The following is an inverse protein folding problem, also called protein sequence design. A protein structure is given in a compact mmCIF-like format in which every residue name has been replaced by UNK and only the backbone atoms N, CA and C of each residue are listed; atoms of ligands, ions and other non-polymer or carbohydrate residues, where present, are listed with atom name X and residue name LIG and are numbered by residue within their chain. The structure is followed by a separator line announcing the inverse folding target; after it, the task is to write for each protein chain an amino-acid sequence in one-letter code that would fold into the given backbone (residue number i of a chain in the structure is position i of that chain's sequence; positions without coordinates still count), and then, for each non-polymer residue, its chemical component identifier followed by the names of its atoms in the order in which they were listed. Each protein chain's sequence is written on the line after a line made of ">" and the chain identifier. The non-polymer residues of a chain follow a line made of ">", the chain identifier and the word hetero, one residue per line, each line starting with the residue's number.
data_IF_617472065764
#
_entry.id   IF_617472065764
#
_cell.length_a   1.000
_cell.length_b   1.000
_cell.length_c   1.000
_cell.angle_alpha   90.00
_cell.angle_beta   90.00
_cell.angle_gamma   90.00
#
_symmetry.space_group_name_H-M   'P 1'
#
loop_
_entity.id
_entity.type
_entity.pdbx_description
1 polymer ?
#
# COMPACT_ATOMS: atom_id res chain seq x y z
N UNK A 1 -20.97 23.24 3.97
CA UNK A 1 -19.48 23.52 3.70
C UNK A 1 -18.69 22.55 4.43
N UNK A 2 -17.95 21.51 3.81
CA UNK A 2 -16.92 21.19 4.27
C UNK A 2 -16.16 21.85 5.12
N UNK A 3 -15.89 21.44 6.94
CA UNK A 3 -15.48 22.25 7.72
C UNK A 3 -13.74 22.41 7.43
N UNK A 4 -13.42 21.54 7.19
CA UNK A 4 -11.45 21.26 6.40
C UNK A 4 -11.53 22.32 5.63
N UNK A 5 -12.52 22.41 4.75
CA UNK A 5 -12.14 23.84 3.29
C UNK A 5 -11.87 24.80 3.42
N UNK A 6 -12.99 25.27 5.00
CA UNK A 6 -12.68 27.12 5.64
C UNK A 6 -11.55 26.89 6.44
N UNK A 7 -11.31 25.89 7.33
CA UNK A 7 -10.11 26.21 8.09
C UNK A 7 -8.92 26.26 7.12
N UNK A 8 -9.08 25.53 6.26
CA UNK A 8 -7.60 25.69 4.87
C UNK A 8 -7.89 26.98 4.13
N UNK A 9 -8.62 27.40 3.68
CA UNK A 9 -8.70 28.97 3.39
C UNK A 9 -7.91 29.89 4.08
N UNK A 10 -9.29 29.83 5.19
CA UNK A 10 -9.26 30.43 6.26
C UNK A 10 -7.34 30.80 6.72
N UNK A 11 -6.48 30.22 6.61
CA UNK A 11 -4.84 30.13 6.01
C UNK A 11 -4.47 30.10 7.79
N UNK A 12 -5.20 29.01 8.35
CA UNK A 12 -5.36 27.77 9.61
C UNK A 12 -3.84 27.48 9.90
N UNK A 13 -3.11 27.22 10.81
CA UNK A 13 -1.90 26.38 10.80
C UNK A 13 -2.05 24.59 11.03
N UNK A 14 -1.26 24.01 10.45
CA UNK A 14 -1.70 22.72 10.12
C UNK A 14 -1.92 21.62 11.55
N UNK A 15 -1.18 22.44 12.38
CA UNK A 15 -1.27 21.99 13.91
C UNK A 15 -2.74 21.82 14.26
N UNK A 16 -3.17 22.98 14.61
CA UNK A 16 -4.91 23.46 15.00
C UNK A 16 -6.14 22.90 13.90
N UNK A 17 -5.69 22.58 12.68
CA UNK A 17 -6.66 21.81 11.86
C UNK A 17 -6.46 20.47 12.37
N UNK A 18 -5.28 19.57 12.01
CA UNK A 18 -4.68 18.27 12.88
C UNK A 18 -5.76 18.25 14.43
N UNK A 19 -5.68 19.54 15.31
CA UNK A 19 -6.04 19.05 16.64
C UNK A 19 -7.67 18.81 16.26
N UNK A 20 -8.35 20.05 15.81
CA UNK A 20 -9.97 20.11 15.26
C UNK A 20 -10.64 18.93 14.76
N UNK A 21 -10.08 17.89 14.03
CA UNK A 21 -10.23 16.94 13.14
C UNK A 21 -9.85 15.33 13.53
N UNK A 22 -8.95 15.45 14.91
CA UNK A 22 -8.53 14.64 15.63
C UNK A 22 -7.56 12.97 14.11
N UNK A 23 -6.80 14.46 13.51
CA UNK A 23 -6.00 13.37 12.65
C UNK A 23 -4.26 14.12 12.74
N UNK A 24 -3.65 13.55 12.27
CA UNK A 24 -2.24 13.83 12.21
C UNK A 24 -1.80 14.72 10.76
N UNK A 25 -0.88 15.45 11.45
CA UNK A 25 -0.55 16.78 10.36
C UNK A 25 -0.30 16.30 8.94
N UNK A 26 0.23 14.78 9.12
CA UNK A 26 0.55 14.58 7.43
C UNK A 26 -0.91 14.41 7.13
N UNK A 27 -1.90 13.44 7.51
CA UNK A 27 -3.05 13.10 7.17
C UNK A 27 -4.10 14.75 6.49
N UNK A 28 -3.67 15.47 7.20
CA UNK A 28 -4.34 17.04 6.66
C UNK A 28 -3.94 17.13 5.08
N UNK A 29 -2.44 16.95 5.38
CA UNK A 29 -2.07 17.61 3.59
C UNK A 29 -2.37 16.20 2.72
N UNK A 30 -2.75 15.07 2.92
CA UNK A 30 -2.79 14.32 2.40
C UNK A 30 -4.27 14.56 1.52
N UNK A 31 -5.55 15.01 2.38
CA UNK A 31 -6.49 15.29 2.09
C UNK A 31 -6.46 16.61 1.35
N UNK A 32 -6.08 17.61 1.96
CA UNK A 32 -5.88 18.88 1.63
C UNK A 32 -5.72 18.66 -0.45
N UNK A 33 -4.89 17.89 -0.51
CA UNK A 33 -4.23 17.19 -2.14
C UNK A 33 -5.35 16.47 -2.97
N UNK A 34 -5.73 15.84 -1.82
CA UNK A 34 -6.93 14.44 -2.81
C UNK A 34 -8.13 15.96 -3.36
N UNK A 35 -8.40 16.69 -2.26
CA UNK A 35 -9.33 17.75 -2.64
C UNK A 35 -9.32 18.76 -3.59
N UNK A 36 -7.96 18.98 -3.92
CA UNK A 36 -7.41 20.13 -5.09
C UNK A 36 -7.38 21.41 -4.52
N UNK A 37 -6.67 21.58 -3.02
CA UNK A 37 -7.00 22.61 -2.67
C UNK A 37 -5.69 23.51 -2.35
N UNK A 38 -5.47 25.09 -2.94
CA UNK A 38 -4.20 25.61 -2.73
C UNK A 38 -3.32 25.53 -2.17
N UNK A 39 -1.80 25.44 -2.04
CA UNK A 39 -0.40 26.00 -1.99
C UNK A 39 -0.99 27.59 -0.70
N UNK A 40 -0.38 27.23 0.38
CA UNK A 40 -0.37 28.15 1.30
C UNK A 40 0.85 29.03 1.47
N UNK A 41 1.31 30.28 1.30
CA UNK A 41 2.21 30.93 1.41
C UNK A 41 2.83 30.42 3.02
N UNK A 42 3.92 30.44 3.44
CA UNK A 42 4.42 30.24 4.97
C UNK A 42 4.12 31.68 5.59
N UNK A 43 4.24 32.62 5.08
CA UNK A 43 4.19 34.15 5.67
C UNK A 43 2.49 34.21 5.84
N UNK A 44 1.57 33.69 5.32
CA UNK A 44 -0.51 33.57 5.28
C UNK A 44 -0.79 32.53 6.01
N UNK A 45 0.11 31.48 6.86
CA UNK A 45 -0.21 30.56 8.04
C UNK A 45 -0.43 31.32 9.31
N UNK A 46 -1.45 31.08 9.61
CA UNK A 46 -1.93 32.13 10.95
C UNK A 46 -2.69 30.98 12.09
N UNK A 47 -2.09 30.88 13.38
CA UNK A 47 -2.67 30.28 14.45
C UNK A 47 -4.41 30.75 14.69
N UNK A 48 -5.38 30.16 14.43
CA UNK A 48 -7.08 30.49 15.18
C UNK A 48 -6.93 30.91 16.34
N UNK A 49 -7.80 31.72 16.47
CA UNK A 49 -8.32 32.18 17.83
C UNK A 49 -9.11 31.08 18.46
N UNK A 50 -9.43 31.01 19.59
CA UNK A 50 -9.60 29.65 20.11
C UNK A 50 -11.51 29.65 19.70
N UNK A 51 -11.68 31.08 20.16
CA UNK A 51 -13.11 30.45 19.71
C UNK A 51 -13.71 30.37 18.35
N UNK A 52 -12.60 30.55 17.43
CA UNK A 52 -12.77 30.11 15.85
C UNK A 52 -12.79 28.60 15.80
N UNK A 53 -12.04 27.74 16.38
CA UNK A 53 -11.83 26.64 16.81
C UNK A 53 -12.94 26.08 17.98
N UNK A 54 -13.50 26.39 18.86
CA UNK A 54 -14.65 26.10 19.27
C UNK A 54 -15.67 26.02 17.84
N UNK A 55 -16.30 27.17 17.93
CA UNK A 55 -16.83 27.09 16.15
C UNK A 55 -16.99 26.11 15.43
N UNK A 56 -16.01 26.03 14.66
CA UNK A 56 -15.42 24.61 13.85
C UNK A 56 -15.94 23.37 14.40
N UNK A 57 -15.61 22.83 16.21
CA UNK A 57 -15.56 21.46 16.26
C UNK A 57 -17.51 21.50 16.54
N UNK A 58 -18.68 22.81 17.13
CA UNK A 58 -19.39 23.06 16.84
C UNK A 58 -20.21 22.49 15.70
N UNK A 59 -19.56 23.22 14.96
CA UNK A 59 -20.26 22.65 13.32
C UNK A 59 -19.99 21.84 12.75
N UNK A 60 -19.35 20.92 13.09
CA UNK A 60 -18.93 19.40 12.54
C UNK A 60 -19.46 18.30 13.95
N UNK A 61 -19.73 18.97 14.81
CA UNK A 61 -20.76 18.17 15.60
C UNK A 61 -22.27 18.17 15.11
N UNK A 62 -22.55 19.00 15.03
CA UNK A 62 -23.90 19.39 14.33
C UNK A 62 -24.10 18.93 12.36
N UNK A 63 -22.79 18.64 12.13
CA UNK A 63 -22.59 17.87 10.41
C UNK A 63 -22.74 16.53 10.42
N UNK A 64 -22.20 16.22 11.91
CA UNK A 64 -21.97 14.69 12.42
C UNK A 64 -23.49 14.01 12.27
N UNK A 65 -24.42 15.15 12.94
CA UNK A 65 -25.97 14.73 13.44
C UNK A 65 -26.74 14.71 11.76
N UNK A 66 -26.67 15.39 11.14
CA UNK A 66 -27.72 15.47 10.18
C UNK A 66 -27.15 14.63 8.84
N UNK A 67 -26.23 13.37 9.15
CA UNK A 67 -26.02 12.86 8.19
C UNK A 67 -26.69 11.12 8.75
N UNK A 68 -28.13 10.48 7.75
CA UNK A 68 -28.19 9.71 8.22
C UNK A 68 -27.44 8.48 7.76
N UNK A 69 -27.20 7.58 8.77
CA UNK A 69 -26.38 6.61 8.51
C UNK A 69 -27.21 5.45 7.69
N UNK A 70 -26.65 5.74 6.13
CA UNK A 70 -27.85 4.46 5.78
C UNK A 70 -26.51 3.20 6.03
N UNK A 71 -27.19 2.74 7.07
CA UNK A 71 -26.41 0.78 6.99
C UNK A 71 -27.15 0.36 6.31
N UNK A 72 -26.26 0.23 4.96
CA UNK A 72 -26.53 -0.86 3.83
C UNK A 72 -26.03 -2.36 4.56
N UNK A 73 -26.90 -3.11 5.18
CA UNK A 73 -26.89 -4.29 5.82
C UNK A 73 -26.34 -5.62 4.59
N UNK A 74 -25.29 -5.17 3.80
CA UNK A 74 -24.84 -6.54 2.96
C UNK A 74 -24.34 -7.43 3.67
N UNK A 75 -26.22 -8.70 4.41
CA UNK A 75 -25.37 -9.84 4.56
C UNK A 75 -25.24 -10.53 2.96
N UNK A 76 -23.73 -10.88 2.51
CA UNK A 76 -24.13 -11.66 1.17
C UNK A 76 -22.89 -12.37 1.67
N UNK A 77 -23.09 -13.62 2.31
CA UNK A 77 -22.89 -15.07 2.81
C UNK A 77 -22.30 -16.11 1.13
N UNK A 78 -21.54 -15.38 0.68
CA UNK A 78 -21.29 -16.35 -0.75
C UNK A 78 -20.54 -17.86 -0.41
N UNK A 79 -20.69 -18.61 0.03
CA UNK A 79 -20.24 -19.67 -0.02
C UNK A 79 -20.16 -20.02 -1.39
N UNK A 80 -18.93 -19.59 -1.71
CA UNK A 80 -18.31 -19.58 -2.99
C UNK A 80 -17.94 -21.18 -3.14
N UNK A 81 -18.41 -21.98 -4.34
CA UNK A 81 -18.18 -23.28 -4.62
C UNK A 81 -16.49 -23.79 -4.47
N UNK A 82 -15.82 -24.32 -3.92
CA UNK A 82 -14.66 -25.45 -4.54
C UNK A 82 -14.08 -25.48 -5.40
N UNK A 83 -13.71 -24.42 -6.36
CA UNK A 83 -12.96 -24.86 -7.17
C UNK A 83 -11.31 -24.49 -6.59
N UNK A 84 -11.10 -26.08 -6.57
CA UNK A 84 -9.69 -26.04 -6.07
C UNK A 84 -8.86 -25.77 -6.78
N UNK A 85 -8.15 -24.15 -7.13
CA UNK A 85 -7.31 -24.39 -7.52
C UNK A 85 -5.72 -25.30 -7.59
N UNK A 86 -5.58 -25.93 -8.35
CA UNK A 86 -4.70 -27.17 -8.35
C UNK A 86 -3.54 -26.12 -8.26
N UNK A 87 -2.12 -26.17 -7.47
CA UNK A 87 -1.40 -25.20 -7.21
C UNK A 87 -0.77 -26.38 -8.24
N UNK A 88 0.05 -25.39 -10.18
CA UNK A 88 1.43 -25.75 -10.44
C UNK A 88 2.54 -27.00 -9.82
N UNK A 89 2.92 -27.52 -10.66
CA UNK A 89 4.05 -28.61 -10.17
C UNK A 89 5.34 -27.55 -9.87
N UNK A 90 5.77 -28.49 -9.02
CA UNK A 90 7.45 -27.39 -9.03
C UNK A 90 8.04 -27.67 -10.39
N UNK A 91 8.33 -26.63 -11.15
CA UNK A 91 9.57 -27.25 -12.18
C UNK A 91 10.64 -27.91 -12.26
N UNK A 92 11.02 -28.70 -13.03
CA UNK A 92 12.45 -29.56 -13.33
C UNK A 92 13.56 -28.46 -12.12
N UNK A 93 14.08 -29.04 -11.29
CA UNK A 93 15.37 -28.41 -10.83
C UNK A 93 14.74 -27.43 -9.27
N UNK A 94 13.37 -27.06 -9.39
CA UNK A 94 12.66 -26.81 -7.87
C UNK A 94 12.18 -27.93 -6.83
N UNK A 95 12.18 -27.17 -5.86
CA UNK A 95 11.38 -27.93 -4.51
C UNK A 95 11.03 -26.98 -3.82
N UNK A 96 9.69 -27.72 -3.96
CA UNK A 96 8.75 -26.52 -2.96
C UNK A 96 9.06 -27.14 -1.28
N UNK A 97 9.04 -26.12 -1.05
CA UNK A 97 9.03 -26.04 0.49
C UNK A 97 8.26 -25.65 1.64
N UNK A 98 7.21 -24.69 0.93
CA UNK A 98 5.94 -24.11 1.04
C UNK A 98 4.54 -24.24 0.38
N UNK A 99 3.40 -23.46 1.03
CA UNK A 99 2.11 -23.19 0.18
C UNK A 99 1.51 -22.76 1.42
N UNK A 100 1.66 -21.15 0.63
CA UNK A 100 0.80 -20.05 1.59
C UNK A 100 -0.28 -19.45 0.73
N UNK A 101 -1.31 -18.74 1.76
CA UNK A 101 -2.15 -18.27 0.96
C UNK A 101 -1.87 -16.59 1.35
N UNK A 102 -1.66 -15.93 -0.44
CA UNK A 102 -1.34 -14.68 -0.93
C UNK A 102 -2.77 -13.54 -0.22
N UNK A 103 -2.17 -12.40 -0.53
CA UNK A 103 -3.02 -11.36 -0.16
C UNK A 103 -4.05 -11.07 -1.09
N UNK A 104 -4.31 -11.92 -2.17
CA UNK A 104 -5.87 -12.01 -3.18
C UNK A 104 -6.70 -13.31 -2.64
N UNK A 105 -6.05 -14.13 -1.53
CA UNK A 105 -6.80 -15.36 -1.18
C UNK A 105 -6.21 -16.79 -1.79
N UNK A 106 -5.20 -16.49 -3.03
CA UNK A 106 -4.90 -17.52 -3.62
C UNK A 106 -3.70 -18.25 -3.32
N UNK A 107 -3.33 -19.68 -3.26
CA UNK A 107 -2.70 -20.17 -2.87
C UNK A 107 -1.17 -20.20 -3.80
N UNK A 108 0.00 -19.67 -3.01
CA UNK A 108 1.23 -19.56 -3.49
C UNK A 108 2.30 -20.45 -2.89
N UNK A 109 2.94 -20.97 -4.02
CA UNK A 109 4.32 -21.64 -3.81
C UNK A 109 5.41 -21.04 -3.76
N UNK A 110 5.90 -21.45 -2.71
CA UNK A 110 7.04 -20.96 -2.28
C UNK A 110 8.23 -22.32 -2.31
N UNK A 111 8.33 -21.84 -3.60
CA UNK A 111 9.91 -23.16 -3.92
C UNK A 111 11.27 -22.40 -4.28
N UNK A 112 12.38 -23.36 -4.36
CA UNK A 112 13.69 -23.07 -3.93
C UNK A 112 14.52 -23.84 -4.97
N UNK A 113 15.74 -23.16 -5.65
CA UNK A 113 16.14 -24.05 -6.52
C UNK A 113 17.51 -24.59 -6.21
N UNK A 114 16.95 -26.12 -6.23
CA UNK A 114 18.04 -27.04 -5.66
C UNK A 114 19.59 -26.86 -5.41
N UNK A 115 20.16 -26.32 -6.70
CA UNK A 115 21.17 -26.28 -6.82
C UNK A 115 22.15 -25.31 -6.49
N UNK A 116 21.48 -24.10 -5.71
CA UNK A 116 21.93 -22.96 -5.13
C UNK A 116 21.34 -22.15 -3.96
N UNK A 117 19.98 -22.90 -3.34
CA UNK A 117 19.42 -22.28 -2.42
C UNK A 117 19.00 -21.23 -2.98
N UNK A 118 18.80 -21.01 -4.05
CA UNK A 118 17.81 -19.65 -4.61
C UNK A 118 16.23 -19.36 -4.89
N UNK A 119 16.08 -18.70 -3.70
CA UNK A 119 14.34 -18.62 -3.74
C UNK A 119 13.50 -18.42 -5.27
N UNK A 120 12.93 -19.35 -5.44
CA UNK A 120 11.90 -19.05 -6.93
C UNK A 120 11.07 -17.80 -7.09
N UNK A 121 11.32 -16.60 -7.26
CA UNK A 121 10.90 -15.12 -7.35
C UNK A 121 9.45 -15.39 -8.35
N UNK A 122 8.59 -15.98 -7.87
CA UNK A 122 7.02 -15.82 -8.84
C UNK A 122 6.85 -14.13 -8.78
N UNK A 123 5.67 -13.64 -9.41
CA UNK A 123 5.24 -12.69 -9.78
C UNK A 123 4.10 -12.39 -8.03
N UNK A 124 3.28 -14.04 -8.11
CA UNK A 124 2.96 -13.50 -7.10
C UNK A 124 3.51 -13.30 -5.63
N UNK A 125 4.58 -14.70 -5.45
CA UNK A 125 5.30 -14.47 -4.25
C UNK A 125 6.12 -13.10 -3.65
N UNK A 126 6.05 -12.45 -4.98
CA UNK A 126 7.19 -11.01 -4.71
C UNK A 126 5.74 -9.94 -4.69
N UNK A 127 4.12 -10.50 -4.92
CA UNK A 127 3.15 -9.52 -4.65
C UNK A 127 2.70 -9.86 -2.61
N UNK A 128 2.79 -10.83 -2.54
CA UNK A 128 2.60 -11.44 -1.11
C UNK A 128 3.66 -10.75 -0.31
N UNK A 129 5.17 -10.95 -0.40
CA UNK A 129 6.48 -10.28 0.41
C UNK A 129 6.14 -8.85 0.60
N UNK A 130 5.71 -8.39 -0.60
CA UNK A 130 5.47 -6.92 -0.56
C UNK A 130 4.23 -6.50 0.11
N UNK A 131 3.43 -7.07 0.00
CA UNK A 131 1.58 -7.25 0.61
C UNK A 131 2.43 -7.20 2.49
N UNK A 132 2.97 -8.32 2.73
CA UNK A 132 3.18 -8.39 4.36
C UNK A 132 4.10 -7.07 4.65
N UNK A 133 5.10 -6.78 3.95
CA UNK A 133 5.77 -5.15 4.39
C UNK A 133 4.94 -4.20 4.58
N UNK A 134 3.73 -4.28 3.55
CA UNK A 134 3.01 -2.46 3.91
C UNK A 134 2.23 -3.56 5.19
N UNK A 135 1.43 -3.73 5.33
CA UNK A 135 1.16 -4.85 6.74
C UNK A 135 2.09 -4.18 7.55
N UNK A 136 3.46 -3.82 7.47
CA UNK A 136 4.31 -3.73 8.89
C UNK A 136 4.96 -5.32 9.30
N UNK A 137 4.81 -6.02 8.26
CA UNK A 137 5.56 -7.34 9.09
C UNK A 137 7.10 -6.94 8.94
N UNK A 138 7.83 -7.99 10.10
CA UNK A 138 9.15 -7.55 10.06
C UNK A 138 9.54 -8.21 8.91
N UNK A 139 11.06 -8.01 8.51
CA UNK A 139 10.69 -8.95 7.04
C UNK A 139 11.89 -10.18 7.82
N UNK A 140 12.15 -10.75 9.27
CA UNK A 140 12.73 -11.83 9.82
C UNK A 140 11.24 -12.74 9.66
N UNK A 141 10.02 -12.40 10.11
CA UNK A 141 8.89 -12.70 10.28
C UNK A 141 8.33 -13.48 8.98
N UNK A 142 8.43 -12.65 8.14
CA UNK A 142 8.11 -12.90 6.88
C UNK A 142 8.81 -14.13 6.38
N UNK A 143 10.50 -14.06 6.84
CA UNK A 143 11.51 -14.78 6.01
C UNK A 143 11.28 -16.19 7.10
N UNK A 144 11.02 -16.48 8.10
CA UNK A 144 10.65 -17.25 9.26
C UNK A 144 9.21 -18.03 8.54
N UNK A 145 7.73 -17.04 8.12
CA UNK A 145 6.91 -17.51 7.62
C UNK A 145 6.79 -18.16 6.22
N UNK A 146 7.67 -18.04 5.40
CA UNK A 146 7.98 -18.69 4.08
C UNK A 146 8.71 -19.56 4.52
N UNK A 147 9.56 -19.66 5.60
CA UNK A 147 10.94 -20.72 5.68
C UNK A 147 11.95 -20.67 4.48
N UNK A 148 12.18 -19.07 3.88
CA UNK A 148 13.21 -18.53 2.89
C UNK A 148 14.25 -18.06 4.03
N UNK A 149 15.53 -17.69 3.54
CA UNK A 149 16.27 -16.75 4.12
C UNK A 149 16.09 -15.22 4.01
N UNK A 150 16.23 -14.54 5.31
CA UNK A 150 15.81 -12.79 5.34
C UNK A 150 16.40 -12.15 4.29
N UNK A 151 18.06 -12.70 4.24
CA UNK A 151 18.95 -11.78 3.33
C UNK A 151 18.10 -11.79 2.05
N UNK A 152 17.03 -12.50 1.81
CA UNK A 152 16.70 -12.95 0.37
C UNK A 152 15.47 -12.02 0.59
N UNK A 153 14.68 -11.95 1.31
CA UNK A 153 13.40 -11.25 1.60
C UNK A 153 13.74 -9.86 1.45
N UNK A 154 14.92 -9.21 2.34
CA UNK A 154 15.22 -7.60 2.45
C UNK A 154 16.02 -7.01 0.86
N UNK A 155 16.58 -8.06 0.28
CA UNK A 155 17.17 -8.04 -1.29
C UNK A 155 16.35 -7.76 -2.34
N UNK A 156 15.15 -8.80 -2.06
CA UNK A 156 13.65 -8.73 -2.73
C UNK A 156 12.91 -7.60 -2.42
N UNK A 157 13.14 -7.00 -1.24
CA UNK A 157 11.73 -5.97 -0.83
C UNK A 157 12.78 -4.71 -1.97
N UNK A 158 13.90 -4.53 -1.66
CA UNK A 158 14.61 -3.44 -2.19
C UNK A 158 14.51 -3.22 -3.42
N UNK A 159 14.88 -4.79 -4.47
CA UNK A 159 14.47 -4.13 -6.21
C UNK A 159 13.28 -3.72 -6.07
N UNK A 160 12.22 -4.35 -5.43
CA UNK A 160 10.80 -4.00 -5.57
C UNK A 160 10.50 -2.31 -5.86
N UNK A 161 11.38 -1.84 -4.81
CA UNK A 161 11.46 -0.73 -4.30
C UNK A 161 10.19 -0.53 -3.10
N UNK A 162 10.30 -1.43 -2.50
CA UNK A 162 9.50 -1.09 -1.19
C UNK A 162 9.69 -0.29 -0.18
N UNK A 163 9.21 0.48 0.54
CA UNK A 163 9.89 1.94 1.33
C UNK A 163 9.80 1.00 2.75
N UNK A 164 11.00 1.24 3.26
CA UNK A 164 11.64 1.20 4.40
C UNK A 164 10.06 1.79 5.77
N UNK A 165 9.99 0.87 6.72
CA UNK A 165 8.80 1.23 7.61
C UNK A 165 9.72 1.97 8.97
N UNK A 166 9.00 1.91 9.64
CA UNK A 166 9.61 2.60 11.19
C UNK A 166 9.62 1.24 12.11
N UNK A 167 10.89 1.07 13.06
CA UNK A 167 10.76 0.03 13.89
C UNK A 167 9.65 -0.38 14.98
N UNK A 168 8.83 0.75 15.38
CA UNK A 168 7.60 1.27 15.96
C UNK A 168 6.52 0.44 15.22
N UNK A 169 6.38 0.38 13.71
CA UNK A 169 5.44 -0.13 12.89
C UNK A 169 5.55 -1.58 12.64
N UNK A 170 6.66 -2.22 13.08
CA UNK A 170 7.04 -3.36 12.93
C UNK A 170 6.04 -4.64 13.46
N UNK A 171 5.37 -5.57 12.76
CA UNK A 171 4.67 -6.32 13.39
C UNK A 171 4.98 -7.37 13.30
N UNK A 172 5.30 -8.88 14.19
CA UNK A 172 5.24 -10.13 14.07
C UNK A 172 4.07 -11.13 12.77
N UNK A 173 2.95 -10.27 13.21
CA UNK A 173 1.89 -11.65 12.24
C UNK A 173 1.66 -10.61 11.33
N UNK A 174 1.45 -11.31 9.96
CA UNK A 174 0.66 -10.72 8.89
C UNK A 174 -0.97 -10.49 8.94
N UNK A 175 -0.98 -9.33 8.75
CA UNK A 175 -2.48 -8.93 8.33
C UNK A 175 -2.60 -8.27 7.15
N UNK A 176 -3.75 -8.93 6.38
CA UNK A 176 -4.10 -8.14 4.89
C UNK A 176 -4.85 -7.14 4.74
N UNK A 177 -5.66 -6.74 5.62
CA UNK A 177 -6.65 -6.06 6.01
C UNK A 177 -5.31 -4.73 5.84
N UNK A 178 -4.64 -4.74 6.55
CA UNK A 178 -3.72 -3.49 6.75
C UNK A 178 -2.85 -2.95 5.68
N UNK A 179 -2.57 -4.14 5.13
CA UNK A 179 -2.03 -4.09 3.86
C UNK A 179 -2.51 -3.22 3.22
N UNK A 180 -3.76 -3.82 2.77
CA UNK A 180 -4.65 -3.04 1.28
C UNK A 180 -5.29 -1.88 2.03
N UNK A 181 -4.96 -1.07 3.13
CA UNK A 181 -5.66 -0.10 3.68
C UNK A 181 -4.18 0.77 3.66
N UNK A 182 -3.01 0.93 4.10
CA UNK A 182 -1.54 1.40 3.77
C UNK A 182 -1.31 1.62 2.43
N UNK A 183 -1.88 0.68 1.86
CA UNK A 183 -1.81 0.54 -0.16
C UNK A 183 -2.33 1.76 -0.52
N UNK A 184 -3.82 1.42 -0.05
CA UNK A 184 -5.22 2.54 -0.22
C UNK A 184 -4.68 4.29 -0.36
N UNK A 185 -4.24 4.00 1.33
CA UNK A 185 -3.57 5.29 1.46
C UNK A 185 -2.67 6.35 0.97
N UNK A 186 -1.53 5.16 0.54
CA UNK A 186 -0.40 5.43 -0.29
C UNK A 186 -0.95 5.47 -1.89
N UNK A 187 -1.85 5.61 -2.46
CA UNK A 187 -2.20 5.63 -3.53
C UNK A 187 -2.04 4.74 -4.33
N UNK A 188 -1.71 3.25 -4.02
CA UNK A 188 -0.91 2.10 -4.61
C UNK A 188 -2.15 1.40 -5.27
N UNK A 189 -2.43 0.81 -6.01
CA UNK A 189 -2.75 -0.07 -6.59
C UNK A 189 -1.91 -1.45 -7.14
N UNK A 190 -2.56 -2.94 -7.59
CA UNK A 190 -2.21 -3.65 -7.90
C UNK A 190 -2.32 -3.43 -9.48
N UNK A 191 -1.06 -3.63 -10.23
CA UNK A 191 -0.79 -3.74 -11.85
C UNK A 191 0.22 -4.35 -12.00
N UNK A 192 0.10 -4.98 -13.23
CA UNK A 192 0.56 -6.00 -14.30
C UNK A 192 1.59 -4.97 -14.95
N UNK A 193 2.73 -5.50 -15.32
CA UNK A 193 4.04 -4.53 -16.09
C UNK A 193 3.42 -5.02 -17.63
N UNK A 194 3.82 -3.57 -17.89
CA UNK A 194 3.79 -3.29 -19.37
C UNK A 194 4.69 -3.69 -20.06
N UNK A 195 5.47 -4.46 -19.37
CA UNK A 195 6.77 -4.98 -20.23
C UNK A 195 7.03 -6.14 -19.82
N UNK A 196 6.49 -6.55 -18.80
CA UNK A 196 6.71 -8.15 -18.63
C UNK A 196 5.28 -8.77 -18.56
N UNK A 197 4.35 -9.25 -19.38
CA UNK A 197 3.10 -10.00 -18.54
C UNK A 197 3.12 -10.94 -17.67
N UNK A 198 2.29 -11.07 -16.88
CA UNK A 198 1.88 -11.67 -15.50
C UNK A 198 2.48 -11.19 -14.32
N UNK A 199 4.02 -10.14 -14.59
CA UNK A 199 4.42 -9.88 -13.27
C UNK A 199 3.47 -8.55 -12.91
N UNK A 200 3.01 -8.93 -11.58
CA UNK A 200 2.69 -7.75 -11.11
C UNK A 200 3.53 -7.08 -10.13
N UNK A 201 2.56 -6.13 -9.32
CA UNK A 201 3.31 -5.04 -8.79
C UNK A 201 2.61 -3.60 -8.12
N UNK A 202 2.92 -3.19 -6.87
CA UNK A 202 2.04 -2.13 -6.33
C UNK A 202 2.90 -0.72 -7.28
N UNK A 203 2.10 -0.18 -7.75
CA UNK A 203 1.72 0.74 -8.58
C UNK A 203 1.34 2.31 -8.39
N UNK A 204 1.31 3.77 -8.73
CA UNK A 204 0.34 4.90 -8.79
C UNK A 204 -0.17 4.87 -9.73
N UNK A 205 -0.74 5.34 -9.78
CA UNK A 205 -2.01 5.78 -11.28
C UNK A 205 -1.23 5.94 -12.38
N UNK A 206 -0.12 6.69 -12.53
CA UNK A 206 0.87 6.93 -13.54
C UNK A 206 1.91 5.51 -13.36
N UNK A 207 2.58 4.88 -12.80
CA UNK A 207 3.34 3.69 -12.93
C UNK A 207 3.03 2.32 -13.76
N UNK A 208 3.45 2.38 -14.98
CA UNK A 208 2.82 1.18 -15.56
C UNK A 208 4.15 0.13 -15.94
N UNK A 209 5.35 0.46 -15.51
CA UNK A 209 6.59 -0.50 -15.35
C UNK A 209 7.08 -0.91 -14.27
N UNK A 210 6.77 -1.98 -13.72
CA UNK A 210 7.85 -2.71 -12.43
C UNK A 210 9.16 -1.93 -12.14
N UNK A 211 9.37 -1.56 -11.26
CA UNK A 211 11.07 -1.48 -10.76
C UNK A 211 11.54 -1.69 -11.23
N UNK A 212 11.74 -3.42 -10.77
CA UNK A 212 12.57 -4.54 -11.48
C UNK A 212 12.82 -4.26 -13.34
N UNK A 213 11.48 -4.20 -13.62
CA UNK A 213 11.45 -4.49 -15.47
C UNK A 213 11.94 -3.11 -15.56
N UNK A 214 12.39 -2.41 -14.98
CA UNK A 214 13.57 -0.93 -15.80
C UNK A 214 14.56 -1.50 -15.73
N UNK A 215 15.51 -2.35 -14.95
CA UNK A 215 16.89 -2.89 -14.63
C UNK A 215 17.11 -3.38 -16.20
N UNK A 216 16.29 -4.01 -16.68
CA UNK A 216 16.40 -4.63 -18.13
C UNK A 216 16.63 -4.05 -19.36
N UNK A 217 17.85 -4.87 -19.99
CA UNK A 217 18.25 -4.40 -21.69
C UNK A 217 16.83 -3.94 -21.79
N UNK A 218 15.90 -4.71 -22.72
CA UNK A 218 14.63 -3.78 -23.03
C UNK A 218 13.85 -2.93 -22.75
N UNK A 219 14.15 -2.35 -21.07
CA UNK A 219 13.90 -1.11 -21.09
C UNK A 219 14.82 -0.19 -21.39
N UNK A 220 15.94 -0.38 -21.22
CA UNK A 220 17.12 0.92 -21.96
C UNK A 220 17.05 0.80 -23.15
N UNK A 221 16.98 -0.29 -24.10
CA UNK A 221 16.56 -0.03 -25.69
C UNK A 221 15.46 0.90 -26.02
N UNK A 222 13.85 0.29 -24.82
CA UNK A 222 12.97 0.90 -25.20
C UNK A 222 13.53 2.43 -25.14
N UNK A 223 13.80 3.01 -23.76
CA UNK A 223 14.14 4.10 -23.94
C UNK A 223 15.13 5.15 -24.90
N UNK A 224 16.24 4.46 -25.13
CA UNK A 224 17.14 4.93 -25.77
C UNK A 224 16.18 4.74 -27.91
N UNK A 225 15.31 4.39 -28.00
CA UNK A 225 14.28 4.57 -29.17
C UNK A 225 13.11 5.76 -29.39
N UNK A 226 13.18 6.54 -28.15
CA UNK A 226 12.25 7.88 -27.56
C UNK A 226 12.66 8.92 -27.98
N UNK A 227 14.18 8.89 -28.09
CA UNK A 227 15.18 10.24 -28.06
C UNK A 227 15.22 10.91 -29.29
N UNK A 228 15.03 10.38 -30.47
CA UNK A 228 15.04 10.80 -32.05
C UNK A 228 13.40 11.52 -32.08
#
# INVERSE_FOLDING_TARGET
>A
MLPLIDCWLGAWDVGSIAEVFGRTRGGVYALVRRLGLPARGRGDIRRPAARDIDQTRQARETQALLVPVTRLAGSGSLQSPGCAMRLPEPQAGLKRIKVITSFDGLPVAVDIRISRNQVAWTPRLELHVASARWAGQHPQAIADDLGIPYRAVVSRLSLMRVPPLPRSHLVRQYDPAIARERMREAGLIVRECRMQPGRLFFGDRFTYIAPMSKRTINYREMQAGYGD
#
